data_IF_225690950823
#
_entry.id   IF_225690950823
#
_cell.length_a   1.000
_cell.length_b   1.000
_cell.length_c   1.000
_cell.angle_alpha   90.00
_cell.angle_beta   90.00
_cell.angle_gamma   90.00
#
_symmetry.space_group_name_H-M   'P 1'
#
loop_
_entity.id
_entity.type
_entity.pdbx_description
1 polymer ?
#
# COMPACT_ATOMS: atom_id res chain seq x y z
N UNK A 1 28.18 -2.35 -23.87
CA UNK A 1 27.69 -2.09 -22.60
C UNK A 1 27.75 -3.73 -22.24
N UNK A 2 28.44 -3.95 -21.22
CA UNK A 2 28.58 -5.43 -20.31
C UNK A 2 27.62 -5.47 -19.26
N UNK A 3 26.26 -6.68 -19.23
CA UNK A 3 25.19 -6.95 -18.71
C UNK A 3 25.76 -8.18 -17.73
N UNK A 4 25.06 -8.61 -16.96
CA UNK A 4 24.67 -9.55 -15.71
C UNK A 4 23.27 -9.96 -16.19
N UNK A 5 23.23 -11.55 -16.26
CA UNK A 5 22.20 -12.02 -15.99
C UNK A 5 21.30 -12.39 -15.15
N UNK A 6 20.40 -12.18 -14.27
CA UNK A 6 19.62 -12.55 -13.30
C UNK A 6 19.71 -14.47 -13.15
N UNK A 7 19.41 -14.88 -14.05
CA UNK A 7 18.47 -16.12 -14.41
C UNK A 7 19.96 -16.99 -14.63
N UNK A 8 20.84 -16.75 -14.66
CA UNK A 8 22.32 -17.44 -15.05
C UNK A 8 23.54 -16.74 -14.56
N UNK A 9 23.90 -15.86 -14.16
CA UNK A 9 24.87 -15.52 -13.38
C UNK A 9 26.28 -15.05 -14.55
N UNK A 10 26.00 -15.28 -15.79
CA UNK A 10 26.73 -15.35 -16.83
C UNK A 10 27.06 -13.57 -17.08
N UNK A 11 28.04 -13.27 -17.58
CA UNK A 11 28.32 -11.64 -17.74
C UNK A 11 28.34 -11.71 -19.80
N UNK A 12 27.79 -11.13 -19.87
CA UNK A 12 27.17 -11.16 -21.90
C UNK A 12 27.62 -9.62 -22.01
N UNK A 13 28.27 -9.19 -23.21
CA UNK A 13 28.10 -8.03 -23.70
C UNK A 13 27.48 -7.73 -24.77
N UNK A 14 27.13 -6.54 -24.67
CA UNK A 14 26.22 -6.26 -25.55
C UNK A 14 26.26 -4.46 -25.97
N UNK A 15 26.33 -4.57 -27.31
CA UNK A 15 26.84 -3.19 -28.37
C UNK A 15 24.91 -2.72 -27.96
N UNK A 16 24.74 -0.96 -27.69
CA UNK A 16 23.71 -0.52 -27.20
C UNK A 16 23.12 0.30 -28.07
N UNK A 17 24.20 0.58 -29.35
CA UNK A 17 23.56 1.45 -30.37
C UNK A 17 22.46 0.89 -31.37
N UNK A 18 21.87 0.13 -31.01
CA UNK A 18 21.19 -0.48 -32.33
C UNK A 18 20.71 -1.29 -31.49
N UNK A 19 18.80 -0.81 -31.03
CA UNK A 19 18.12 -2.02 -30.29
C UNK A 19 16.99 -2.50 -30.99
N UNK A 20 16.78 -3.86 -30.79
CA UNK A 20 16.22 -4.65 -31.62
C UNK A 20 15.42 -5.45 -30.71
N UNK A 21 14.84 -5.83 -31.28
CA UNK A 21 13.52 -6.79 -30.01
C UNK A 21 13.93 -8.65 -30.27
N UNK A 22 14.88 -8.94 -30.31
CA UNK A 22 15.46 -9.82 -29.97
C UNK A 22 17.01 -9.93 -29.42
N UNK A 23 17.08 -8.45 -28.92
CA UNK A 23 18.05 -8.03 -28.22
C UNK A 23 17.38 -7.72 -26.49
N UNK A 24 16.08 -8.36 -26.14
CA UNK A 24 15.34 -8.20 -24.80
C UNK A 24 15.61 -9.28 -24.07
N UNK A 25 16.64 -10.24 -24.76
CA UNK A 25 16.63 -11.40 -24.20
C UNK A 25 18.32 -12.00 -23.52
N UNK A 26 18.67 -12.46 -22.99
CA UNK A 26 19.69 -12.89 -22.47
C UNK A 26 20.23 -14.01 -23.34
N UNK A 27 21.74 -14.17 -24.17
CA UNK A 27 21.98 -15.30 -25.28
C UNK A 27 22.32 -16.48 -24.32
N UNK A 28 22.52 -16.70 -23.27
CA UNK A 28 22.99 -17.83 -22.79
C UNK A 28 21.63 -18.62 -22.27
N UNK A 29 20.27 -17.47 -21.72
CA UNK A 29 19.45 -18.49 -20.86
C UNK A 29 18.38 -18.04 -21.49
N UNK A 30 17.82 -17.18 -22.49
CA UNK A 30 16.50 -16.80 -22.84
C UNK A 30 15.67 -15.77 -21.99
N UNK A 31 16.42 -14.80 -21.40
CA UNK A 31 16.11 -14.32 -20.05
C UNK A 31 15.84 -13.17 -20.40
N UNK A 32 14.46 -12.45 -20.66
CA UNK A 32 14.01 -11.17 -20.99
C UNK A 32 14.73 -10.37 -19.48
N UNK A 33 15.50 -9.47 -20.12
CA UNK A 33 16.10 -8.51 -19.07
C UNK A 33 15.43 -6.97 -19.18
N UNK A 34 14.55 -6.40 -19.98
CA UNK A 34 14.14 -5.34 -20.54
C UNK A 34 12.92 -5.19 -19.18
N UNK A 35 13.00 -4.27 -18.61
CA UNK A 35 11.73 -4.14 -17.53
C UNK A 35 10.99 -3.03 -17.62
N UNK A 36 9.60 -3.27 -17.49
CA UNK A 36 8.90 -2.04 -17.83
C UNK A 36 9.00 -1.13 -16.92
N UNK A 37 8.50 0.15 -16.75
CA UNK A 37 8.84 1.33 -16.37
C UNK A 37 7.58 1.31 -15.04
N UNK A 38 8.11 0.88 -14.09
CA UNK A 38 7.29 1.20 -12.74
C UNK A 38 6.83 2.87 -12.87
N UNK A 39 5.72 2.93 -13.16
CA UNK A 39 4.90 4.22 -12.89
C UNK A 39 4.85 4.56 -11.38
N UNK A 40 5.25 5.99 -10.45
CA UNK A 40 4.93 5.91 -9.06
C UNK A 40 3.02 6.20 -9.05
N UNK A 41 2.68 5.18 -8.67
CA UNK A 41 0.80 5.24 -8.56
C UNK A 41 1.20 6.16 -7.47
N UNK A 42 0.39 7.33 -7.10
CA UNK A 42 0.17 7.94 -6.26
C UNK A 42 -0.89 7.41 -5.16
N UNK A 43 0.22 6.65 -4.62
CA UNK A 43 -1.27 6.08 -3.22
C UNK A 43 -0.68 7.28 -2.24
N UNK A 44 -2.32 7.66 -1.93
CA UNK A 44 -2.50 8.90 -0.76
C UNK A 44 -2.11 8.02 0.59
N UNK A 45 -0.85 7.86 1.01
CA UNK A 45 -0.33 7.40 2.39
C UNK A 45 -0.69 8.20 3.54
N UNK A 46 -2.16 7.95 4.22
CA UNK A 46 -2.48 8.38 5.38
C UNK A 46 -1.24 7.63 6.64
N UNK A 47 -0.45 8.70 6.99
CA UNK A 47 0.75 8.67 8.09
C UNK A 47 -0.10 8.92 9.58
N UNK A 48 -1.22 7.43 9.85
CA UNK A 48 -1.18 7.97 11.04
C UNK A 48 -0.04 7.62 11.95
N UNK A 49 0.32 8.36 12.74
CA UNK A 49 1.15 8.68 14.66
C UNK A 49 0.75 7.21 15.32
N UNK A 50 1.02 6.80 16.08
CA UNK A 50 1.04 5.94 17.31
C UNK A 50 -0.61 6.77 18.10
N UNK A 51 -1.82 5.62 17.82
CA UNK A 51 -3.17 6.13 18.03
C UNK A 51 -2.83 6.51 19.67
N UNK A 52 -2.16 5.98 20.57
CA UNK A 52 -1.83 6.43 22.01
C UNK A 52 -1.22 7.71 22.33
N UNK A 53 -0.45 8.36 21.15
CA UNK A 53 0.03 9.63 21.28
C UNK A 53 -0.59 10.47 21.07
N UNK A 54 -1.50 10.30 19.79
CA UNK A 54 -2.61 11.38 18.80
C UNK A 54 -3.79 10.54 18.37
N UNK A 55 -4.89 10.70 19.45
CA UNK A 55 -6.06 9.88 19.10
C UNK A 55 -7.02 10.84 18.30
N UNK A 56 -6.76 11.58 17.49
CA UNK A 56 -7.56 12.53 17.30
C UNK A 56 -8.08 12.16 15.53
N UNK A 57 -7.45 10.72 15.26
CA UNK A 57 -7.86 9.88 14.28
C UNK A 57 -9.30 8.91 14.33
N UNK A 58 -9.28 8.57 16.11
CA UNK A 58 -9.74 7.77 16.33
C UNK A 58 -11.21 8.13 17.61
N UNK A 59 -10.72 9.33 18.06
CA UNK A 59 -11.75 10.16 18.52
C UNK A 59 -12.56 11.42 17.12
N UNK A 60 -13.53 11.44 17.21
CA UNK A 60 -14.27 12.63 16.88
C UNK A 60 -13.88 13.63 17.09
N UNK A 61 -13.14 14.67 16.33
CA UNK A 61 -12.23 15.70 16.71
C UNK A 61 -13.32 17.16 17.26
N UNK A 62 -14.38 16.61 17.82
CA UNK A 62 -15.44 18.06 18.86
C UNK A 62 -16.05 16.67 19.65
N UNK A 63 -15.60 17.43 20.75
CA UNK A 63 -16.14 16.65 22.44
C UNK A 63 -17.88 16.93 22.56
N UNK A 64 -18.38 17.74 21.72
CA UNK A 64 -19.58 18.11 22.13
C UNK A 64 -20.75 16.83 21.22
N UNK A 65 -19.42 16.13 20.42
CA UNK A 65 -20.80 14.90 19.51
C UNK A 65 -20.70 13.84 19.99
N UNK A 66 -21.22 13.79 21.26
CA UNK A 66 -21.34 12.34 22.20
C UNK A 66 -22.23 11.63 21.09
N UNK A 67 -21.12 10.28 20.96
CA UNK A 67 -21.80 9.17 20.33
C UNK A 67 -22.85 8.41 21.07
N UNK A 68 -23.54 7.98 20.14
CA UNK A 68 -25.06 7.17 20.82
C UNK A 68 -24.45 6.13 21.76
N UNK A 69 -24.58 6.40 23.26
CA UNK A 69 -24.23 5.27 24.22
C UNK A 69 -24.48 3.57 23.68
N UNK A 70 -23.38 2.82 23.88
CA UNK A 70 -24.20 1.34 23.45
C UNK A 70 -25.00 1.07 24.50
N UNK A 71 -25.98 0.73 23.79
CA UNK A 71 -26.95 -0.06 24.50
C UNK A 71 -26.38 -1.29 25.22
N UNK A 72 -26.08 -1.72 26.98
CA UNK A 72 -26.04 -2.84 26.78
C UNK A 72 -27.88 -3.65 27.53
N UNK A 73 -27.70 -4.97 27.28
CA UNK A 73 -28.49 -5.69 26.90
C UNK A 73 -29.30 -5.28 28.88
N UNK A 74 -28.92 -5.08 29.62
CA UNK A 74 -29.31 -4.42 31.02
C UNK A 74 -29.44 -3.08 31.07
N UNK A 75 -30.16 -2.29 30.29
CA UNK A 75 -29.99 -0.80 30.16
C UNK A 75 -31.45 -0.94 29.82
N UNK A 76 -32.74 -0.99 31.19
CA UNK A 76 -34.10 -0.87 30.78
C UNK A 76 -34.40 0.24 30.25
N UNK A 77 -35.40 -0.03 29.19
CA UNK A 77 -35.62 1.03 28.18
C UNK A 77 -36.16 2.40 28.68
N UNK A 78 -35.81 3.46 27.93
CA UNK A 78 -36.06 5.33 28.00
C UNK A 78 -38.11 5.22 28.34
N UNK A 79 -38.35 4.05 28.10
CA UNK A 79 -39.77 4.33 28.95
C UNK A 79 -40.80 3.70 29.76
N UNK A 80 -39.71 3.03 30.36
CA UNK A 80 -40.27 3.07 32.13
C UNK A 80 -39.69 4.27 32.78
N UNK A 81 -39.16 5.23 32.67
CA UNK A 81 -39.33 6.67 33.37
C UNK A 81 -40.38 7.47 32.97
N UNK A 82 -40.85 6.74 31.76
CA UNK A 82 -42.06 7.68 31.25
C UNK A 82 -43.64 7.39 32.00
N UNK A 83 -43.57 6.06 33.24
CA UNK A 83 -44.99 6.04 33.71
C UNK A 83 -44.29 6.31 34.99
N UNK A 84 -44.66 7.80 35.24
CA UNK A 84 -45.23 8.62 36.80
C UNK A 84 -46.66 8.34 36.50
#
# INVERSE_FOLDING_TARGET
MTFACKKCKKCFRKDVQEFEEADEYCPHCDNHFVLDALTPKAALTVEAEDARVDNRMLKSGDDRIKGEKQRTIFDPETEADKLG
#
